data_IF_884071986658
#
_entry.id   IF_884071986658
#
_cell.length_a   1.000
_cell.length_b   1.000
_cell.length_c   1.000
_cell.angle_alpha   90.00
_cell.angle_beta   90.00
_cell.angle_gamma   90.00
#
_symmetry.space_group_name_H-M   'P 1'
#
loop_
_entity.id
_entity.type
_entity.pdbx_description
1 polymer ?
#
# COMPACT_ATOMS: atom_id res chain seq x y z
N UNK A 1 -2.02 14.06 10.54
CA UNK A 1 -3.42 13.63 9.52
C UNK A 1 -4.26 12.56 10.57
N UNK A 2 -3.74 11.54 10.97
CA UNK A 2 -4.86 10.18 11.13
C UNK A 2 -5.45 11.45 12.49
N UNK A 3 -4.62 12.28 13.43
CA UNK A 3 -4.91 13.05 14.71
C UNK A 3 -6.10 13.85 14.45
N UNK A 4 -6.11 14.90 13.21
CA UNK A 4 -6.43 15.64 13.30
C UNK A 4 -8.03 15.78 12.56
N UNK A 5 -8.42 14.97 11.77
CA UNK A 5 -9.23 14.05 10.99
C UNK A 5 -9.54 12.63 10.80
N UNK A 6 -9.60 12.96 12.35
CA UNK A 6 -10.29 10.93 12.69
C UNK A 6 -11.78 10.89 12.74
N UNK A 7 -12.47 11.52 13.05
CA UNK A 7 -13.61 11.58 13.25
C UNK A 7 -14.42 11.61 11.82
N UNK A 8 -13.37 12.15 10.71
CA UNK A 8 -14.05 11.96 9.26
C UNK A 8 -13.65 11.23 8.49
N UNK A 9 -12.53 10.37 8.94
CA UNK A 9 -11.95 9.10 8.45
C UNK A 9 -12.82 8.00 8.04
N UNK A 10 -13.69 7.89 7.21
CA UNK A 10 -14.62 6.42 6.97
C UNK A 10 -13.82 5.06 6.94
N UNK A 11 -12.50 4.84 6.76
CA UNK A 11 -11.59 3.83 6.78
C UNK A 11 -10.75 4.03 6.88
N UNK A 12 -9.47 3.47 7.82
CA UNK A 12 -8.39 3.18 8.40
C UNK A 12 -7.75 3.27 7.06
N UNK A 13 -6.10 4.66 7.56
CA UNK A 13 -5.24 5.02 5.94
C UNK A 13 -4.58 3.89 6.40
N UNK A 14 -4.24 3.26 4.98
CA UNK A 14 -2.92 1.86 5.39
C UNK A 14 -1.98 2.67 4.16
N UNK A 15 -0.64 1.94 3.79
CA UNK A 15 0.21 2.43 3.19
C UNK A 15 0.69 1.25 2.24
N UNK A 16 0.84 1.79 1.21
CA UNK A 16 1.67 0.89 0.01
C UNK A 16 3.29 1.04 -0.24
N UNK A 17 3.88 0.62 0.50
CA UNK A 17 5.22 0.61 0.01
C UNK A 17 5.98 -0.55 -0.48
N UNK A 18 7.68 -0.30 -0.68
CA UNK A 18 8.48 -1.61 -0.78
C UNK A 18 8.03 -2.64 0.34
N UNK A 19 8.65 -3.79 0.07
CA UNK A 19 8.51 -4.69 0.82
C UNK A 19 10.08 -4.81 1.79
N UNK A 20 9.70 -5.36 3.38
CA UNK A 20 11.03 -5.10 3.84
C UNK A 20 11.76 -6.22 3.58
N UNK A 21 12.54 -5.90 2.75
CA UNK A 21 13.26 -6.67 2.24
C UNK A 21 14.46 -5.84 1.53
N UNK A 22 15.89 -6.32 0.99
CA UNK A 22 17.07 -5.22 0.27
C UNK A 22 16.46 -5.40 -0.37
N UNK A 23 16.76 -4.52 -1.47
CA UNK A 23 16.35 -4.20 -3.13
C UNK A 23 17.27 -5.82 -3.94
N UNK A 24 16.60 -6.11 -4.18
CA UNK A 24 17.27 -7.65 -4.98
C UNK A 24 17.86 -6.61 -6.58
N UNK A 25 18.49 -7.61 -6.93
CA UNK A 25 19.21 -7.15 -8.52
C UNK A 25 18.55 -7.90 -9.69
N UNK A 26 17.72 -8.98 -8.88
CA UNK A 26 16.77 -9.71 -10.37
C UNK A 26 15.72 -8.56 -10.80
N UNK A 27 15.33 -8.27 -11.52
CA UNK A 27 14.31 -7.89 -12.26
C UNK A 27 12.86 -8.18 -11.88
N UNK A 28 12.59 -9.52 -11.88
CA UNK A 28 11.36 -10.30 -11.28
C UNK A 28 10.93 -9.92 -10.18
N UNK A 29 12.13 -9.73 -9.13
CA UNK A 29 12.13 -9.64 -7.70
C UNK A 29 12.14 -8.22 -7.55
N UNK A 30 12.61 -7.32 -8.45
CA UNK A 30 12.62 -6.00 -8.15
C UNK A 30 10.83 -5.40 -8.03
N UNK A 31 10.55 -6.22 -9.38
CA UNK A 31 8.77 -5.55 -9.70
C UNK A 31 7.93 -6.04 -8.46
N UNK A 32 8.52 -7.50 -8.15
CA UNK A 32 7.81 -7.68 -7.24
C UNK A 32 7.74 -6.91 -5.63
N UNK A 33 9.07 -6.45 -5.05
CA UNK A 33 9.15 -5.53 -4.36
C UNK A 33 8.69 -4.09 -4.19
N UNK A 34 8.76 -3.55 -5.17
CA UNK A 34 8.59 -2.39 -5.51
C UNK A 34 7.07 -2.29 -5.34
N UNK A 35 6.30 -1.29 -5.03
CA UNK A 35 4.92 -0.73 -4.98
C UNK A 35 4.60 -0.47 -6.24
N UNK A 36 3.63 -1.51 -6.83
CA UNK A 36 3.13 -1.45 -8.01
C UNK A 36 1.38 -1.29 -8.36
N UNK A 37 0.68 -1.10 -9.35
CA UNK A 37 -0.72 -0.95 -9.49
C UNK A 37 -1.72 -1.78 -9.01
N UNK A 38 -1.00 -3.07 -9.28
CA UNK A 38 -2.19 -4.04 -8.36
C UNK A 38 -1.79 -4.29 -6.81
N UNK A 39 -0.83 -4.05 -6.29
CA UNK A 39 -0.76 -3.39 -4.84
C UNK A 39 -1.67 -2.62 -4.59
N UNK A 40 -1.53 -0.99 -5.21
CA UNK A 40 -2.88 -0.36 -5.08
C UNK A 40 -4.10 -0.34 -5.19
N UNK A 41 -4.15 -1.03 -6.04
CA UNK A 41 -6.03 -1.41 -6.32
C UNK A 41 -6.36 -2.34 -5.46
N UNK A 42 -5.32 -3.22 -4.92
CA UNK A 42 -5.75 -4.33 -4.19
C UNK A 42 -5.99 -3.43 -2.44
N UNK A 43 -4.67 -2.49 -2.28
CA UNK A 43 -5.32 -1.52 -1.06
C UNK A 43 -6.59 -1.17 -1.17
N UNK A 44 -6.87 -0.28 -1.62
CA UNK A 44 -7.74 0.26 -2.04
C UNK A 44 -9.01 -0.07 -2.03
N UNK A 45 -9.29 -1.21 -2.83
CA UNK A 45 -10.49 -2.57 -2.39
C UNK A 45 -10.80 -2.41 -1.09
N UNK A 46 -9.59 -3.08 -0.25
CA UNK A 46 -9.64 -3.40 0.95
C UNK A 46 -10.06 -2.34 1.36
N UNK A 47 -9.76 -1.10 1.53
CA UNK A 47 -10.29 0.47 2.23
C UNK A 47 -11.69 0.88 1.71
N UNK A 48 -12.29 0.92 0.46
CA UNK A 48 -13.23 1.30 -0.01
C UNK A 48 -14.92 0.29 -0.61
N UNK A 49 -14.80 -1.19 0.70
CA UNK A 49 -15.54 -2.08 0.83
C UNK A 49 -15.26 -2.97 -0.40
N UNK A 50 -15.18 -4.40 -0.12
CA UNK A 50 -15.19 -5.51 -1.02
C UNK A 50 -16.19 -6.80 -0.14
#
# INVERSE_FOLDING_TARGET
IQQNIFDELDAPIIRVSQEDVPMPYNERLEKAVLPNADKVITAVKKVCYA
#
